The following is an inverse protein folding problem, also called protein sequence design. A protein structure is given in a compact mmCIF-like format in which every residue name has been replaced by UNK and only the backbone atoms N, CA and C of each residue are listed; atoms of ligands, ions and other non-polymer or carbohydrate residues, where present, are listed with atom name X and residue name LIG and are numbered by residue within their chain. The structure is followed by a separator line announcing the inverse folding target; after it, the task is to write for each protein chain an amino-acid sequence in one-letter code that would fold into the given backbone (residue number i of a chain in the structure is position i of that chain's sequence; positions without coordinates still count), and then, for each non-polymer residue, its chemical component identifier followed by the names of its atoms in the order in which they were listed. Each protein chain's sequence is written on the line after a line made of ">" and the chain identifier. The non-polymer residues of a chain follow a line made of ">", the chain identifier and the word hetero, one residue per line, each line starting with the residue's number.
data_IF_000343589643
#
_entry.id   IF_000343589643
#
_cell.length_a   1.000
_cell.length_b   1.000
_cell.length_c   1.000
_cell.angle_alpha   90.00
_cell.angle_beta   90.00
_cell.angle_gamma   90.00
#
_symmetry.space_group_name_H-M   'P 1'
#
loop_
_entity.id
_entity.type
_entity.pdbx_description
1 polymer ?
#
# COMPACT_ATOMS: atom_id res chain seq x y z
N UNK A 1 -3.25 3.27 6.32
CA UNK A 1 -1.94 2.60 6.49
C UNK A 1 -2.93 3.34 8.09
N UNK A 2 -2.40 2.23 9.56
CA UNK A 2 -2.22 2.55 10.62
C UNK A 2 -0.74 2.79 11.68
N UNK A 3 -0.01 2.64 10.50
CA UNK A 3 1.70 3.15 11.35
C UNK A 3 2.07 3.40 10.04
N UNK A 4 3.20 4.48 10.46
CA UNK A 4 4.00 5.47 9.50
C UNK A 4 4.31 4.16 8.27
N UNK A 5 5.39 3.21 8.67
CA UNK A 5 6.10 2.75 8.11
C UNK A 5 4.98 1.30 6.86
N UNK A 6 3.44 1.70 7.42
CA UNK A 6 2.79 0.87 6.42
C UNK A 6 2.11 2.00 5.65
N UNK A 7 1.97 3.11 5.82
CA UNK A 7 1.47 4.17 5.04
C UNK A 7 2.64 4.50 4.42
N UNK A 8 3.67 4.62 4.67
CA UNK A 8 4.79 4.90 3.60
C UNK A 8 5.07 4.19 2.36
N UNK A 9 5.22 2.74 3.13
CA UNK A 9 5.65 1.67 1.61
C UNK A 9 4.16 1.72 0.72
N UNK A 10 3.03 1.72 1.39
CA UNK A 10 1.90 2.09 0.07
C UNK A 10 2.02 3.17 -0.08
N UNK A 11 2.21 4.21 -0.29
CA UNK A 11 2.50 5.07 -0.96
C UNK A 11 3.58 4.97 -2.07
N UNK A 12 4.96 4.73 -1.49
CA UNK A 12 6.11 4.55 -2.61
C UNK A 12 5.55 3.62 -3.87
N UNK A 13 4.79 2.32 -3.22
CA UNK A 13 3.87 1.53 -4.38
C UNK A 13 3.21 1.94 -5.50
N UNK A 14 1.84 3.26 -4.61
CA UNK A 14 1.16 3.94 -5.39
C UNK A 14 2.03 4.71 -7.04
N UNK A 15 3.28 5.24 -6.31
CA UNK A 15 3.89 6.41 -7.25
C UNK A 15 4.23 5.34 -8.40
N UNK A 16 4.85 4.09 -8.39
CA UNK A 16 5.74 3.39 -9.85
C UNK A 16 5.43 2.14 -9.75
N UNK A 17 5.22 1.23 -10.49
CA UNK A 17 4.66 -0.41 -10.56
C UNK A 17 5.96 -0.93 -10.27
N UNK A 18 7.30 -0.75 -10.93
CA UNK A 18 7.95 -1.11 -10.85
C UNK A 18 8.81 -0.95 -9.36
N UNK A 19 8.54 0.14 -8.36
CA UNK A 19 8.62 -0.12 -7.19
C UNK A 19 7.79 -1.00 -6.21
N UNK A 20 8.45 -1.74 -5.01
CA UNK A 20 7.91 -2.91 -4.29
C UNK A 20 8.09 -2.05 -3.06
N UNK A 21 8.50 -0.82 -2.73
CA UNK A 21 8.29 -0.07 -1.36
C UNK A 21 9.58 0.67 -1.13
N UNK A 22 9.77 0.60 -0.16
CA UNK A 22 11.16 1.29 0.78
C UNK A 22 12.97 0.61 0.36
N UNK A 23 13.21 0.45 -0.92
CA UNK A 23 14.07 -0.44 -1.46
C UNK A 23 15.64 0.27 -0.94
N UNK A 24 16.35 -0.34 -0.69
CA UNK A 24 17.62 0.26 -0.47
C UNK A 24 18.45 -0.37 -1.44
N UNK A 25 18.16 -1.28 -2.80
CA UNK A 25 18.93 -1.74 -3.65
C UNK A 25 18.91 -0.77 -5.16
N UNK A 26 17.74 0.20 -5.44
CA UNK A 26 17.36 1.27 -6.83
C UNK A 26 18.20 1.78 -6.71
N UNK A 27 19.34 2.41 -6.13
CA UNK A 27 19.93 3.62 -6.07
C UNK A 27 21.32 3.43 -5.23
N UNK A 28 22.52 3.99 -5.53
CA UNK A 28 23.91 3.84 -4.61
C UNK A 28 23.40 5.21 -3.83
N UNK A 29 24.41 5.23 -2.58
CA UNK A 29 24.68 6.01 -1.94
C UNK A 29 25.33 7.31 -2.70
N UNK A 30 24.67 8.18 -2.58
CA UNK A 30 25.64 9.50 -2.83
C UNK A 30 25.12 10.60 -2.02
N UNK A 31 26.40 11.22 -1.52
CA UNK A 31 25.82 12.25 0.02
C UNK A 31 25.40 13.64 -0.81
N UNK A 32 25.49 13.58 -2.15
CA UNK A 32 25.38 14.91 -3.28
C UNK A 32 24.03 14.80 -3.21
N UNK A 33 23.09 13.23 -3.91
CA UNK A 33 21.66 13.16 -3.46
C UNK A 33 21.17 13.51 -2.43
N UNK A 34 22.15 13.15 -1.32
CA UNK A 34 20.98 13.22 -0.02
C UNK A 34 20.96 14.97 0.17
N UNK A 35 21.91 15.53 0.10
CA UNK A 35 22.12 17.05 -0.08
C UNK A 35 20.98 17.77 -0.64
N UNK A 36 20.98 16.99 -2.35
CA UNK A 36 20.54 18.26 -3.17
C UNK A 36 19.30 17.24 -3.40
N UNK A 37 18.03 17.76 -3.02
CA UNK A 37 16.58 16.86 -3.44
C UNK A 37 16.36 16.94 -4.82
N UNK A 38 16.49 15.04 -5.07
CA UNK A 38 15.60 14.48 -6.53
C UNK A 38 14.17 13.61 -5.99
N UNK A 39 14.03 13.57 -7.24
CA UNK A 39 13.06 12.53 -7.29
C UNK A 39 13.45 11.24 -6.36
N UNK A 40 14.39 10.65 -6.89
CA UNK A 40 15.36 9.33 -6.34
C UNK A 40 15.47 9.27 -4.86
N UNK A 41 15.48 10.60 -3.84
CA UNK A 41 16.05 10.88 -3.04
C UNK A 41 15.79 10.04 -1.65
N UNK A 42 14.37 9.61 -2.11
CA UNK A 42 14.12 8.06 -0.99
C UNK A 42 14.84 7.20 -1.12
N UNK A 43 15.27 6.50 -2.23
CA UNK A 43 15.79 5.27 -2.49
C UNK A 43 17.43 5.32 -1.98
N UNK A 44 18.13 6.81 -2.63
CA UNK A 44 19.36 7.40 -1.90
C UNK A 44 19.23 6.78 -0.41
N UNK A 45 18.23 7.41 0.29
CA UNK A 45 17.81 7.29 2.24
C UNK A 45 18.02 6.07 2.48
N UNK A 46 17.40 5.00 1.80
CA UNK A 46 17.34 3.45 2.14
C UNK A 46 18.37 2.66 2.13
N UNK A 47 19.10 3.41 0.60
CA UNK A 47 20.42 2.76 0.54
C UNK A 47 21.39 3.53 1.64
N UNK A 48 21.43 4.92 1.41
CA UNK A 48 22.51 5.20 3.15
C UNK A 48 22.09 4.63 4.78
N UNK A 49 20.82 4.37 5.13
CA UNK A 49 20.84 3.62 5.89
C UNK A 49 21.11 2.34 5.45
N UNK A 50 20.67 1.51 4.71
CA UNK A 50 21.79 0.05 4.77
C UNK A 50 22.93 -0.18 4.70
N UNK A 51 23.67 0.97 4.24
CA UNK A 51 25.16 1.49 4.39
C UNK A 51 25.62 2.07 5.95
N UNK A 52 24.93 1.83 6.72
CA UNK A 52 25.31 2.20 8.08
C UNK A 52 25.46 3.13 8.68
N UNK A 53 24.85 4.42 7.86
CA UNK A 53 24.50 5.92 8.10
C UNK A 53 23.91 6.19 9.33
N UNK A 54 24.44 6.94 9.93
CA UNK A 54 23.91 7.17 11.59
C UNK A 54 22.20 8.32 11.24
N UNK A 55 21.65 8.46 11.77
CA UNK A 55 20.15 9.38 12.03
C UNK A 55 21.37 10.86 11.63
N UNK A 56 21.71 11.13 12.88
CA UNK A 56 22.39 12.59 12.43
C UNK A 56 22.94 12.92 11.54
N UNK A 57 23.99 11.77 10.98
CA UNK A 57 24.08 12.50 9.72
C UNK A 57 22.84 12.26 8.64
N UNK A 58 22.13 11.81 8.41
CA UNK A 58 21.11 11.76 7.52
C UNK A 58 20.38 12.94 7.91
N UNK A 59 19.98 13.34 8.96
CA UNK A 59 19.30 14.65 9.30
C UNK A 59 20.08 16.03 8.97
N UNK A 60 21.39 15.85 8.97
CA UNK A 60 22.08 17.04 8.46
C UNK A 60 22.81 17.02 6.97
N UNK A 61 22.25 16.21 6.13
CA UNK A 61 22.23 15.99 5.06
C UNK A 61 21.19 16.43 4.44
N UNK A 62 19.74 15.98 4.52
CA UNK A 62 18.64 15.45 4.19
C UNK A 62 17.38 16.61 4.80
N UNK A 63 17.82 17.12 5.80
CA UNK A 63 16.94 17.39 6.93
C UNK A 63 15.65 17.17 7.02
N UNK A 64 15.45 15.90 6.83
CA UNK A 64 14.49 15.03 7.09
C UNK A 64 14.00 15.19 8.36
N UNK A 65 13.63 15.14 9.16
CA UNK A 65 12.95 15.29 10.72
C UNK A 65 13.63 13.33 11.36
N UNK A 66 14.36 13.52 12.52
CA UNK A 66 14.37 12.53 13.13
C UNK A 66 13.96 11.14 12.99
N UNK A 67 12.51 11.61 13.40
CA UNK A 67 11.68 10.79 13.60
C UNK A 67 11.17 9.79 12.41
N UNK A 68 11.12 10.67 11.17
CA UNK A 68 11.08 10.16 10.14
C UNK A 68 11.52 9.09 9.88
N UNK A 69 13.63 9.53 9.65
CA UNK A 69 14.65 9.03 9.39
C UNK A 69 14.53 7.78 10.27
N UNK A 70 14.26 8.00 11.64
CA UNK A 70 14.62 6.65 12.83
C UNK A 70 13.18 5.10 12.16
N UNK A 71 11.97 6.48 11.75
CA UNK A 71 10.72 4.91 10.80
C UNK A 71 11.43 4.73 9.85
N UNK A 72 12.22 5.02 8.91
CA UNK A 72 12.75 4.42 7.38
C UNK A 72 13.79 3.21 8.07
N UNK A 73 14.77 3.80 9.57
CA UNK A 73 15.28 2.58 9.54
C UNK A 73 14.98 1.77 10.03
N UNK A 74 13.56 1.83 10.88
CA UNK A 74 13.19 0.40 11.31
C UNK A 74 12.64 -0.71 9.82
N UNK A 75 12.55 -0.40 8.88
CA UNK A 75 11.88 -0.62 7.48
C UNK A 75 13.13 -1.38 7.23
N UNK A 76 14.59 -0.77 7.38
CA UNK A 76 15.24 -0.99 6.69
C UNK A 76 16.75 -2.20 7.29
N UNK A 77 16.16 -1.81 8.75
CA UNK A 77 16.71 -2.88 9.74
C UNK A 77 15.83 -3.91 9.45
N UNK A 78 14.68 -4.37 9.84
CA UNK A 78 13.62 -5.29 9.38
C UNK A 78 13.53 -6.00 8.03
N UNK A 79 14.25 -5.75 6.62
CA UNK A 79 14.54 -5.89 5.78
C UNK A 79 15.87 -6.79 5.67
N UNK A 80 17.02 -6.21 6.61
CA UNK A 80 18.35 -6.74 6.45
C UNK A 80 17.71 -8.09 7.08
N UNK A 81 16.92 -8.28 8.92
CA UNK A 81 16.55 -8.94 9.32
C UNK A 81 16.28 -10.15 8.51
N UNK A 82 15.23 -9.72 7.63
CA UNK A 82 15.02 -10.92 6.56
C UNK A 82 15.32 -11.13 5.73
N UNK A 83 15.83 -10.89 5.33
CA UNK A 83 17.49 -11.81 4.48
C UNK A 83 18.09 -12.19 5.24
N UNK A 84 18.56 -12.46 6.34
CA UNK A 84 19.39 -13.15 7.29
C UNK A 84 18.33 -14.56 7.18
N UNK A 85 17.33 -14.61 6.80
CA UNK A 85 16.43 -15.80 7.18
C UNK A 85 15.82 -16.31 5.47
N UNK A 86 15.52 -17.99 5.57
CA UNK A 86 15.15 -18.80 3.94
C UNK A 86 13.73 -18.52 4.29
N UNK A 87 12.79 -19.05 2.92
CA UNK A 87 11.67 -18.81 3.33
C UNK A 87 11.17 -20.03 4.05
N UNK A 88 11.97 -21.36 4.75
CA UNK A 88 11.17 -22.54 5.86
C UNK A 88 11.47 -21.94 7.05
N UNK A 89 12.25 -20.53 7.41
CA UNK A 89 12.52 -20.34 8.60
C UNK A 89 11.19 -19.10 8.82
N UNK A 90 10.47 -18.21 8.07
CA UNK A 90 9.80 -17.80 7.94
C UNK A 90 8.83 -18.14 8.93
N UNK A 91 8.31 -17.52 10.48
CA UNK A 91 6.97 -17.92 11.15
C UNK A 91 6.02 -17.15 11.28
N UNK A 92 4.75 -17.54 11.17
CA UNK A 92 3.74 -16.37 11.31
C UNK A 92 3.90 -14.67 11.52
N UNK A 93 4.49 -14.75 12.98
CA UNK A 93 4.64 -13.76 13.40
C UNK A 93 6.25 -13.06 12.43
N UNK A 94 6.69 -13.48 11.84
CA UNK A 94 7.65 -12.86 10.94
C UNK A 94 6.94 -12.11 9.99
N UNK A 95 6.08 -12.76 9.09
CA UNK A 95 4.86 -12.48 8.24
C UNK A 95 3.79 -11.25 8.76
N UNK A 96 3.42 -11.59 9.67
CA UNK A 96 2.46 -10.65 10.28
C UNK A 96 2.90 -9.30 10.69
N UNK A 97 3.81 -9.29 11.24
CA UNK A 97 5.07 -8.07 11.52
C UNK A 97 5.46 -7.46 10.31
N UNK A 98 5.93 -8.11 9.33
CA UNK A 98 5.96 -7.75 7.89
C UNK A 98 5.20 -6.82 7.26
N UNK A 99 3.80 -7.68 7.31
CA UNK A 99 3.00 -6.96 6.90
C UNK A 99 2.43 -5.12 7.05
N UNK A 100 2.22 -5.49 9.18
CA UNK A 100 1.97 -4.73 9.31
C UNK A 100 2.16 -3.51 9.73
N UNK A 101 4.34 -3.34 8.53
CA UNK A 101 5.01 -2.76 8.45
C UNK A 101 5.36 -2.20 7.16
N UNK A 102 3.96 -2.32 6.52
CA UNK A 102 3.91 -2.69 4.99
C UNK A 102 4.31 -3.14 3.55
N UNK A 103 5.10 -4.14 4.09
CA UNK A 103 6.10 -4.81 3.27
C UNK A 103 4.83 -5.73 2.12
N UNK A 104 5.50 -5.64 0.73
CA UNK A 104 4.65 -6.29 -0.03
C UNK A 104 4.85 -7.78 -0.43
N UNK A 105 3.76 -8.89 -0.04
CA UNK A 105 4.50 -10.32 -0.51
C UNK A 105 5.96 -10.09 -1.13
N UNK A 106 6.16 -9.77 -2.78
CA UNK A 106 7.04 -9.13 -4.08
C UNK A 106 8.69 -9.10 -2.74
N UNK A 107 8.35 -7.85 -1.96
CA UNK A 107 9.53 -7.72 -0.91
C UNK A 107 9.96 -8.44 -0.29
N UNK A 108 9.02 -9.19 0.31
CA UNK A 108 9.45 -10.30 1.53
C UNK A 108 10.17 -11.43 0.74
N UNK A 109 9.58 -12.11 -0.82
CA UNK A 109 9.86 -13.07 -1.08
C UNK A 109 11.38 -12.52 -2.15
N UNK A 110 11.59 -11.17 -2.48
CA UNK A 110 13.14 -10.88 -2.63
C UNK A 110 13.67 -11.04 -1.66
N UNK A 111 13.64 -10.69 -0.58
CA UNK A 111 14.33 -10.65 0.98
C UNK A 111 14.76 -12.12 1.46
N UNK A 112 14.25 -12.75 1.19
CA UNK A 112 14.20 -14.59 1.33
C UNK A 112 14.53 -15.34 0.56
N UNK A 113 14.32 -14.81 -0.41
CA UNK A 113 15.40 -15.84 -1.87
C UNK A 113 13.86 -16.65 -2.45
N UNK A 114 12.99 -16.12 -2.13
CA UNK A 114 11.58 -16.89 -2.74
C UNK A 114 10.51 -15.61 -3.83
N UNK A 115 9.29 -16.57 -4.19
CA UNK A 115 8.53 -16.08 -5.13
C UNK A 115 7.27 -14.99 -4.22
N UNK A 116 7.15 -14.36 -5.22
CA UNK A 116 5.92 -13.20 -4.70
C UNK A 116 4.48 -14.02 -4.30
N UNK A 117 4.36 -15.16 -5.29
CA UNK A 117 3.74 -16.27 -5.04
C UNK A 117 3.21 -17.33 -3.82
N UNK A 118 4.87 -17.76 -4.02
CA UNK A 118 4.91 -18.44 -2.86
C UNK A 118 4.81 -18.30 -1.03
N UNK A 119 5.19 -16.64 -0.84
CA UNK A 119 4.74 -15.49 -0.19
C UNK A 119 3.10 -15.78 -0.07
N UNK A 120 2.59 -15.08 -0.96
CA UNK A 120 0.97 -14.85 -1.14
C UNK A 120 0.49 -16.20 -0.64
N UNK A 121 0.90 -17.64 -1.08
CA UNK A 121 0.23 -18.95 -0.37
C UNK A 121 0.36 -19.20 1.02
N UNK A 122 1.37 -18.87 1.34
CA UNK A 122 2.20 -19.06 2.72
C UNK A 122 1.18 -17.94 4.18
N UNK A 123 0.88 -16.81 3.08
CA UNK A 123 0.32 -15.81 4.59
C UNK A 123 -0.78 -16.37 4.28
N UNK A 124 -1.95 -16.96 3.17
CA UNK A 124 -2.77 -17.30 3.28
C UNK A 124 -3.37 -18.72 4.06
N UNK A 125 -2.60 -19.20 4.06
CA UNK A 125 -1.91 -20.77 5.00
C UNK A 125 -2.23 -20.59 6.51
N UNK A 126 -1.48 -19.00 6.71
CA UNK A 126 -1.53 -18.53 7.87
C UNK A 126 -2.96 -17.76 8.29
N UNK A 127 -3.48 -17.68 7.12
CA UNK A 127 -4.82 -16.85 7.45
C UNK A 127 -4.31 -15.27 8.07
N UNK A 128 -2.88 -14.64 7.43
CA UNK A 128 -2.97 -13.38 7.25
C UNK A 128 -3.99 -12.55 6.62
N UNK A 129 -4.52 -11.83 7.18
CA UNK A 129 -5.24 -11.12 5.73
C UNK A 129 -5.61 -9.33 6.24
N UNK A 130 -5.71 -8.38 5.24
CA UNK A 130 -5.94 -7.53 5.98
C UNK A 130 -6.96 -6.98 6.37
N UNK A 131 -7.37 -6.48 7.01
CA UNK A 131 -8.93 -5.68 7.47
C UNK A 131 -9.04 -4.40 7.04
N UNK A 132 -10.82 -4.31 6.74
CA UNK A 132 -11.21 -2.87 5.89
C UNK A 132 -11.59 -2.37 7.42
N UNK A 133 -11.14 -1.10 6.77
CA UNK A 133 -11.36 0.24 8.06
C UNK A 133 -11.83 1.17 7.17
N UNK A 134 -13.02 1.72 7.98
CA UNK A 134 -13.44 3.33 7.50
C UNK A 134 -12.66 4.58 7.61
N UNK A 135 -12.78 5.16 6.99
CA UNK A 135 -12.39 6.73 7.27
C UNK A 135 -13.75 7.27 7.58
N UNK A 136 -13.95 7.89 8.51
CA UNK A 136 -15.30 9.08 9.74
C UNK A 136 -15.30 10.36 9.94
N UNK A 137 -13.74 10.64 9.52
CA UNK A 137 -13.09 11.98 9.70
C UNK A 137 -13.29 12.24 11.67
N UNK A 138 -13.83 11.30 12.64
CA UNK A 138 -14.17 11.23 13.79
C UNK A 138 -13.24 10.13 14.79
N UNK A 139 -12.27 9.19 13.88
CA UNK A 139 -11.66 8.07 14.74
C UNK A 139 -12.97 7.22 15.22
N UNK A 140 -14.10 7.29 15.18
CA UNK A 140 -15.26 6.46 15.57
C UNK A 140 -16.07 6.74 16.68
N UNK A 141 -15.78 8.14 17.00
CA UNK A 141 -16.51 8.66 17.95
C UNK A 141 -18.38 8.73 17.46
N UNK A 142 -18.23 8.48 16.50
CA UNK A 142 -19.69 8.41 15.80
C UNK A 142 -19.36 7.16 14.59
N UNK A 143 -20.61 6.41 14.46
CA UNK A 143 -21.01 5.58 13.54
C UNK A 143 -20.85 6.23 11.35
N UNK A 144 -19.59 5.86 10.77
CA UNK A 144 -19.89 6.16 9.89
C UNK A 144 -20.95 6.19 8.54
N UNK A 145 -21.88 6.81 7.86
CA UNK A 145 -22.81 6.49 7.07
C UNK A 145 -22.05 6.19 5.50
N UNK A 146 -21.00 6.56 5.23
CA UNK A 146 -20.32 6.37 4.18
C UNK A 146 -18.81 5.03 4.21
N UNK A 147 -19.23 4.61 3.43
CA UNK A 147 -18.09 3.29 3.20
C UNK A 147 -17.17 3.95 2.12
N UNK A 148 -15.93 4.61 2.82
CA UNK A 148 -14.56 5.46 2.37
C UNK A 148 -13.57 4.28 3.04
N UNK A 149 -12.61 3.53 2.13
CA UNK A 149 -12.35 2.60 3.11
C UNK A 149 -10.56 2.25 2.44
N UNK A 150 -9.89 1.47 3.74
CA UNK A 150 -8.60 1.55 3.31
C UNK A 150 -8.22 0.12 4.32
N UNK A 151 -7.44 -0.53 3.72
CA UNK A 151 -6.60 -1.55 4.20
C UNK A 151 -5.83 -1.75 5.40
N UNK A 152 -5.88 -2.52 6.20
CA UNK A 152 -4.79 -2.08 7.04
C UNK A 152 -4.67 -3.46 7.94
N UNK A 153 -2.57 -3.86 7.97
CA UNK A 153 -2.77 -5.61 8.97
C UNK A 153 -2.83 -4.90 10.51
N UNK A 154 -2.89 -3.64 10.58
CA UNK A 154 -2.94 -3.31 12.20
C UNK A 154 -4.52 -2.91 13.07
N UNK A 155 -4.97 -4.12 12.66
CA UNK A 155 -6.65 -4.78 13.28
C UNK A 155 -6.80 -5.95 13.06
N UNK A 156 -7.88 -6.26 14.25
CA UNK A 156 -8.66 -7.29 14.74
C UNK A 156 -9.92 -7.83 14.25
N UNK A 157 -10.35 -6.59 13.21
CA UNK A 157 -12.18 -6.68 12.83
C UNK A 157 -12.27 -5.68 11.32
N UNK A 158 -13.20 -6.12 10.37
CA UNK A 158 -13.43 -5.20 9.96
C UNK A 158 -14.74 -4.32 10.46
N UNK A 159 -14.51 -3.18 9.48
CA UNK A 159 -15.73 -1.73 9.87
C UNK A 159 -17.27 -2.27 9.05
N UNK A 160 -17.06 -2.97 8.02
CA UNK A 160 -18.55 -3.60 7.42
C UNK A 160 -18.41 -4.87 7.05
N UNK A 161 -19.93 -5.24 6.65
CA UNK A 161 -20.53 -6.67 6.21
C UNK A 161 -20.09 -7.05 4.70
N UNK A 162 -19.85 -7.88 4.34
CA UNK A 162 -19.62 -8.85 2.70
C UNK A 162 -20.97 -9.36 2.49
N UNK A 163 -22.02 -8.48 2.39
CA UNK A 163 -23.25 -9.05 2.50
C UNK A 163 -23.83 -9.37 0.91
N UNK A 164 -23.54 -8.18 0.46
CA UNK A 164 -24.00 -7.44 -0.21
C UNK A 164 -23.01 -8.04 -2.19
N UNK A 165 -23.55 -7.78 -2.90
CA UNK A 165 -23.20 -8.36 -4.48
C UNK A 165 -23.09 -7.12 -5.19
N UNK A 166 -21.53 -6.86 -5.59
CA UNK A 166 -21.15 -5.16 -6.31
C UNK A 166 -20.37 -5.84 -7.37
N UNK A 167 -19.86 -4.86 -7.95
CA UNK A 167 -19.01 -4.92 -9.31
C UNK A 167 -17.86 -4.07 -9.01
N UNK A 168 -16.72 -4.84 -9.36
CA UNK A 168 -15.80 -4.14 -8.73
C UNK A 168 -15.33 -3.30 -10.56
N UNK A 169 -14.66 -2.00 -10.14
CA UNK A 169 -13.80 -0.90 -10.66
C UNK A 169 -12.64 -0.51 -10.31
N UNK A 170 -12.13 -0.96 -11.68
CA UNK A 170 -10.24 -0.56 -11.17
C UNK A 170 -9.86 0.47 -11.36
N UNK A 171 -9.46 1.81 -11.06
CA UNK A 171 -9.33 3.06 -11.19
C UNK A 171 -7.85 2.84 -11.88
N UNK A 172 -7.60 4.12 -13.07
CA UNK A 172 -6.09 4.69 -13.51
C UNK A 172 -4.73 4.59 -12.29
N UNK A 173 -4.75 4.48 -11.29
CA UNK A 173 -4.01 5.33 -10.16
C UNK A 173 -3.32 6.56 -10.73
N UNK A 174 -2.05 6.97 -10.11
CA UNK A 174 -1.33 7.93 -10.63
C UNK A 174 -1.57 8.62 -12.14
N UNK A 175 -1.58 9.86 -12.38
CA UNK A 175 -1.37 10.48 -13.32
C UNK A 175 -0.03 10.55 -13.95
N UNK A 176 0.05 10.36 -15.22
CA UNK A 176 1.79 10.43 -15.94
C UNK A 176 1.31 10.71 -17.26
N UNK A 177 2.58 10.91 -17.76
CA UNK A 177 2.22 11.55 -19.67
C UNK A 177 2.08 10.14 -20.08
N UNK A 178 0.37 10.64 -20.61
CA UNK A 178 0.18 9.30 -21.91
C UNK A 178 -1.33 8.31 -20.94
N UNK A 179 -1.12 8.98 -19.85
CA UNK A 179 -2.41 8.55 -18.30
C UNK A 179 -3.02 9.40 -17.82
N UNK A 180 -3.72 10.35 -18.22
CA UNK A 180 -4.53 11.41 -17.24
C UNK A 180 -6.08 11.32 -17.38
N UNK A 181 -6.81 12.44 -17.12
CA UNK A 181 -7.81 12.76 -16.74
C UNK A 181 -9.03 11.88 -17.43
N UNK A 182 -8.29 11.88 -19.04
CA UNK A 182 -9.78 10.65 -19.57
C UNK A 182 -9.56 9.68 -18.83
N UNK A 183 -8.70 8.78 -18.42
CA UNK A 183 -9.18 7.27 -17.83
C UNK A 183 -10.03 7.74 -16.30
N UNK A 184 -10.10 9.14 -15.45
CA UNK A 184 -11.16 9.15 -14.81
C UNK A 184 -12.43 9.41 -15.18
N UNK A 185 -12.68 9.75 -16.33
CA UNK A 185 -13.61 10.03 -17.12
C UNK A 185 -14.33 8.96 -17.26
N UNK A 186 -13.46 8.05 -18.10
CA UNK A 186 -13.98 6.64 -18.12
C UNK A 186 -14.68 5.44 -17.10
N UNK A 187 -13.94 5.92 -15.55
CA UNK A 187 -14.49 5.13 -14.80
C UNK A 187 -15.52 5.79 -13.94
N UNK A 188 -15.82 7.11 -13.96
CA UNK A 188 -17.28 7.95 -13.41
C UNK A 188 -18.00 7.59 -14.67
N UNK A 189 -18.11 7.35 -15.56
CA UNK A 189 -18.69 7.00 -17.14
C UNK A 189 -19.05 5.71 -16.66
N UNK A 190 -18.35 4.46 -16.31
CA UNK A 190 -18.40 3.10 -15.97
C UNK A 190 -19.67 2.86 -14.96
N UNK A 191 -19.12 3.98 -13.39
CA UNK A 191 -20.01 3.31 -12.42
C UNK A 191 -21.10 4.55 -12.32
N UNK A 192 -21.20 5.67 -13.33
CA UNK A 192 -22.62 5.62 -13.20
C UNK A 192 -24.04 4.84 -14.33
N UNK A 193 -23.00 4.49 -15.28
CA UNK A 193 -24.38 3.38 -16.03
C UNK A 193 -24.21 2.13 -15.46
N UNK A 194 -23.75 1.62 -14.48
CA UNK A 194 -23.35 0.72 -13.78
C UNK A 194 -24.68 0.81 -12.71
N UNK A 195 -24.67 1.99 -11.71
CA UNK A 195 -25.26 2.57 -10.92
C UNK A 195 -27.01 3.04 -11.48
N UNK A 196 -27.12 3.04 -12.53
CA UNK A 196 -28.02 3.37 -13.47
C UNK A 196 -29.23 2.01 -14.16
N UNK A 197 -28.48 1.22 -13.96
CA UNK A 197 -28.56 -0.80 -14.12
C UNK A 197 -28.91 -1.51 -12.44
N UNK A 198 -28.83 -0.01 -11.41
CA UNK A 198 -29.27 -0.90 -9.98
C UNK A 198 -27.49 -1.82 -9.93
N UNK A 199 -26.99 -1.82 -10.41
CA UNK A 199 -25.55 -2.31 -9.94
C UNK A 199 -25.40 -1.88 -8.32
N UNK A 200 -24.54 -2.39 -7.37
CA UNK A 200 -23.66 -1.66 -6.54
C UNK A 200 -22.20 -1.97 -7.04
N UNK A 201 -21.38 -0.72 -6.65
CA UNK A 201 -20.06 -0.55 -6.91
C UNK A 201 -18.99 -0.90 -5.98
N UNK A 202 -17.87 -0.99 -6.28
CA UNK A 202 -16.71 -1.17 -5.36
C UNK A 202 -16.12 -0.37 -6.19
N UNK A 203 -15.67 0.94 -5.80
CA UNK A 203 -13.93 1.50 -6.74
C UNK A 203 -12.90 1.33 -6.02
N UNK A 204 -12.10 0.87 -6.87
CA UNK A 204 -10.48 1.08 -6.20
C UNK A 204 -9.50 1.62 -7.05
N UNK A 205 -8.79 2.68 -6.17
CA UNK A 205 -7.84 4.08 -6.56
C UNK A 205 -7.23 4.23 -5.46
N UNK A 206 -5.92 4.79 -5.84
CA UNK A 206 -5.37 5.64 -5.14
C UNK A 206 -4.63 7.10 -5.39
N UNK A 207 -5.30 7.51 -6.72
CA UNK A 207 -5.26 9.35 -6.70
C UNK A 207 -6.05 9.89 -6.34
N UNK A 208 -5.35 11.23 -5.61
CA UNK A 208 -6.37 12.01 -4.56
C UNK A 208 -6.62 13.03 -5.38
N UNK A 209 -6.58 13.21 -6.85
CA UNK A 209 -6.50 14.40 -7.61
C UNK A 209 -8.26 14.26 -8.71
N UNK A 210 -8.93 12.50 -8.17
CA UNK A 210 -9.87 12.14 -9.14
C UNK A 210 -11.65 11.94 -8.41
N UNK A 211 -12.27 12.28 -9.63
CA UNK A 211 -13.22 12.27 -9.37
C UNK A 211 -14.44 10.65 -8.53
N UNK A 212 -13.26 10.00 -9.64
CA UNK A 212 -14.13 8.67 -9.47
C UNK A 212 -13.60 8.34 -7.86
N UNK A 213 -12.60 8.89 -6.76
CA UNK A 213 -12.30 8.31 -5.34
C UNK A 213 -13.29 9.67 -4.77
N UNK A 214 -14.15 10.37 -5.45
CA UNK A 214 -15.26 10.84 -4.27
C UNK A 214 -16.02 9.49 -3.52
N UNK A 215 -16.26 9.35 -2.58
CA UNK A 215 -17.38 8.49 -1.81
C UNK A 215 -18.75 8.64 -2.01
N UNK A 216 -19.14 9.63 -2.78
CA UNK A 216 -20.46 9.32 -3.34
C UNK A 216 -20.96 8.92 -4.97
N UNK A 217 -19.65 8.35 -5.71
CA UNK A 217 -19.65 8.31 -6.62
C UNK A 217 -19.56 6.74 -6.47
N UNK A 218 -19.32 5.97 -5.97
CA UNK A 218 -19.33 4.07 -5.65
C UNK A 218 -20.10 3.56 -3.89
N UNK A 219 -20.85 2.55 -4.19
CA UNK A 219 -21.33 2.17 -3.05
C UNK A 219 -20.20 1.90 -2.04
N UNK A 220 -18.51 1.60 -2.65
CA UNK A 220 -17.68 1.52 -1.81
C UNK A 220 -16.40 2.19 -2.10
N UNK A 221 -15.84 2.84 -2.04
CA UNK A 221 -14.52 3.49 -2.18
C UNK A 221 -13.31 3.01 -1.60
N UNK A 222 -12.35 1.91 -1.90
CA UNK A 222 -11.14 1.40 -1.55
C UNK A 222 -10.13 2.63 -1.84
N UNK A 223 -9.22 3.07 -0.96
CA UNK A 223 -8.47 4.18 -1.08
C UNK A 223 -7.14 3.36 -1.27
N UNK A 224 -6.93 2.32 -2.31
CA UNK A 224 -5.63 1.65 -2.01
C UNK A 224 -5.47 1.08 -3.35
N UNK A 225 -4.23 0.49 -2.99
CA UNK A 225 -2.85 0.51 -4.06
C UNK A 225 -3.15 -0.36 -5.00
N UNK A 226 -3.24 0.20 -6.90
CA UNK A 226 -3.91 -0.76 -7.95
C UNK A 226 -2.58 -2.04 -8.01
N UNK A 227 -2.66 -2.96 -6.96
CA UNK A 227 -1.60 -3.62 -7.32
C UNK A 227 -2.07 -5.17 -6.86
N UNK A 228 -1.56 -6.16 -7.99
CA UNK A 228 -2.06 -7.61 -7.53
C UNK A 228 -2.44 -7.94 -6.73
N UNK A 229 -1.48 -7.84 -5.52
CA UNK A 229 -1.80 -8.46 -4.37
C UNK A 229 -2.55 -8.10 -3.56
N UNK A 230 -3.39 -6.54 -3.75
CA UNK A 230 -4.00 -5.53 -2.82
C UNK A 230 -5.44 -6.10 -3.49
N UNK A 231 -5.81 -5.71 -4.75
CA UNK A 231 -6.52 -5.84 -5.96
C UNK A 231 -7.24 -7.48 -5.58
N UNK A 232 -6.39 -8.31 -5.37
CA UNK A 232 -6.82 -9.77 -4.85
C UNK A 232 -7.27 -9.68 -3.66
N UNK A 233 -6.40 -9.28 -2.59
CA UNK A 233 -7.08 -9.25 -1.45
C UNK A 233 -8.19 -8.67 -1.20
N UNK A 234 -8.57 -7.51 -2.00
CA UNK A 234 -9.90 -6.83 -1.99
C UNK A 234 -11.12 -8.14 -2.51
N UNK A 235 -10.66 -8.84 -4.01
CA UNK A 235 -11.22 -9.53 -4.32
C UNK A 235 -11.89 -10.43 -3.50
N UNK A 236 -10.85 -11.15 -2.98
CA UNK A 236 -11.16 -12.07 -2.08
C UNK A 236 -11.69 -12.11 -0.81
N UNK A 237 -11.97 -11.00 -0.09
CA UNK A 237 -13.04 -10.19 0.96
C UNK A 237 -14.26 -9.84 0.24
N UNK A 238 -14.03 -9.34 -0.68
CA UNK A 238 -15.63 -8.88 -1.25
C UNK A 238 -16.46 -9.55 -2.12
N UNK A 239 -15.64 -10.55 -2.89
CA UNK A 239 -16.10 -11.63 -2.94
C UNK A 239 -17.29 -10.79 -4.59
N UNK A 240 -16.90 -10.19 -5.27
CA UNK A 240 -17.74 -9.35 -5.98
C UNK A 240 -18.11 -10.29 -7.57
N UNK A 241 -19.44 -9.68 -8.42
CA UNK A 241 -19.53 -10.86 -9.28
C UNK A 241 -19.15 -10.49 -10.49
N UNK A 242 -18.23 -9.42 -10.49
CA UNK A 242 -16.92 -9.45 -11.84
C UNK A 242 -16.20 -8.20 -11.22
N UNK A 243 -15.12 -7.81 -12.29
CA UNK A 243 -13.98 -6.41 -12.14
C UNK A 243 -14.34 -5.99 -13.76
#
# INVERSE_FOLDING_TARGET
>A
GRTFEEAFQKALRMVDENVSGFDPYIQNVTDEELEQPTDKRMFVVAAALKNGYNIDKLYKLTRIDRWFIKKMKNIIDWNTYLESLTQQHLSQAHLLKSKQMGFSDKQIGQAVKSTEQAIRNMREEYNIKPFVKQIDTVAAEWPATTNYLYLTYNAQSNDITFDEQLVMVLGSGVYRIGSSVEFDWCAVGCLRELRKLNRKTIMVNCNPETVSTDYDMSDRLYFEEISFEVVMDIYNIENPVGV
#
